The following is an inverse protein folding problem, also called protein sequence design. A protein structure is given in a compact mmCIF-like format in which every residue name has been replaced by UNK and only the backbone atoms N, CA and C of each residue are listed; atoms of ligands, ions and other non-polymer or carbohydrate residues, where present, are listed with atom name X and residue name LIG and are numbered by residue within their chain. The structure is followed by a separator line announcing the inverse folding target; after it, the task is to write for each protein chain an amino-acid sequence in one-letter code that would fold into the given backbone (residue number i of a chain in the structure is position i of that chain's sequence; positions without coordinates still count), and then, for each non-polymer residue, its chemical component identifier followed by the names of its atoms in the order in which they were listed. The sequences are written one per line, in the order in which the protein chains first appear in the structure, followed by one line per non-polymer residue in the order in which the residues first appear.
data_IF_576409043966
#
_entry.id   IF_576409043966
#
_cell.length_a   1.000
_cell.length_b   1.000
_cell.length_c   1.000
_cell.angle_alpha   90.00
_cell.angle_beta   90.00
_cell.angle_gamma   90.00
#
_symmetry.space_group_name_H-M   'P 1'
#
loop_
_entity.id
_entity.type
_entity.pdbx_description
1 polymer ?
#
# COMPACT_ATOMS: atom_id res chain seq x y z
N UNK A 1 4.33 21.95 -4.67
CA UNK A 1 4.60 20.27 -4.69
C UNK A 1 5.09 19.96 -5.61
N UNK A 2 6.14 19.25 -5.57
CA UNK A 2 6.36 18.38 -6.51
C UNK A 2 5.47 16.83 -6.94
N UNK A 3 5.58 16.59 -8.37
CA UNK A 3 4.90 15.49 -8.78
C UNK A 3 5.81 13.86 -8.71
N UNK A 4 5.34 13.43 -8.39
CA UNK A 4 6.51 12.16 -7.83
C UNK A 4 5.88 10.83 -9.27
N UNK A 5 6.38 10.36 -9.58
CA UNK A 5 6.19 9.00 -10.47
C UNK A 5 6.81 7.73 -9.75
N UNK A 6 5.95 6.66 -9.27
CA UNK A 6 5.98 5.30 -9.01
C UNK A 6 5.84 4.19 -10.18
N UNK A 7 6.88 3.84 -10.09
CA UNK A 7 6.82 2.84 -11.59
C UNK A 7 7.42 1.37 -11.32
N UNK A 8 6.89 0.57 -11.92
CA UNK A 8 7.50 -1.18 -12.08
C UNK A 8 7.32 -1.13 -13.78
N UNK A 9 7.71 -2.45 -13.95
CA UNK A 9 7.80 -2.90 -15.73
C UNK A 9 6.42 -2.61 -15.54
N UNK A 10 4.75 -3.05 -15.38
CA UNK A 10 3.42 -2.59 -15.73
C UNK A 10 2.74 -2.10 -14.61
N UNK A 11 3.57 -1.53 -13.49
CA UNK A 11 2.77 -0.80 -12.60
C UNK A 11 1.58 -1.37 -12.09
N UNK A 12 1.67 -2.79 -11.57
CA UNK A 12 0.82 -3.89 -11.21
C UNK A 12 0.76 -4.50 -9.51
N UNK A 13 2.45 -4.62 -9.59
CA UNK A 13 2.70 -5.36 -8.41
C UNK A 13 3.15 -4.33 -7.38
N UNK A 14 5.08 -4.82 -8.02
CA UNK A 14 6.05 -3.61 -7.07
C UNK A 14 5.67 -2.39 -7.10
N UNK A 15 5.36 -1.57 -7.54
CA UNK A 15 4.72 -0.14 -7.81
C UNK A 15 3.71 0.35 -6.66
N UNK A 16 2.79 -0.51 -7.14
CA UNK A 16 1.46 -0.47 -6.66
C UNK A 16 1.56 -1.07 -4.95
N UNK A 17 2.65 -2.14 -4.36
CA UNK A 17 3.65 -2.41 -3.13
C UNK A 17 3.51 -1.03 -1.93
N UNK A 18 4.25 -0.49 -2.52
CA UNK A 18 5.32 0.69 -2.41
C UNK A 18 4.21 1.70 -2.34
N UNK A 19 3.46 2.31 -2.58
CA UNK A 19 2.22 3.42 -2.93
C UNK A 19 1.14 2.70 -2.16
N UNK A 20 0.51 1.28 -1.67
CA UNK A 20 0.06 1.03 -0.54
C UNK A 20 0.38 1.58 0.68
N UNK A 21 1.75 0.65 0.58
CA UNK A 21 2.74 0.69 2.51
C UNK A 21 2.98 2.50 2.51
N UNK A 22 3.22 3.27 1.32
CA UNK A 22 3.02 4.77 1.62
C UNK A 22 1.55 5.30 1.94
N UNK A 23 0.41 5.29 1.81
CA UNK A 23 -1.10 5.00 2.09
C UNK A 23 -1.07 4.64 3.68
N UNK A 24 -0.71 3.36 3.76
CA UNK A 24 -0.40 3.08 5.16
C UNK A 24 0.01 3.80 6.33
N UNK A 25 0.98 4.22 6.09
CA UNK A 25 2.48 4.90 6.85
C UNK A 25 1.69 6.17 7.25
N UNK A 26 1.58 6.97 6.17
CA UNK A 26 1.97 8.57 5.56
C UNK A 26 0.19 8.93 5.90
N UNK A 27 -0.81 8.06 5.55
CA UNK A 27 -2.22 8.56 5.71
C UNK A 27 -3.00 7.68 6.73
N UNK A 28 -2.63 6.91 7.73
CA UNK A 28 -2.91 6.41 8.26
C UNK A 28 -4.11 5.06 7.89
N UNK A 29 -4.10 4.70 6.60
CA UNK A 29 -5.19 4.01 6.09
C UNK A 29 -4.76 2.31 6.45
N UNK A 30 -5.50 1.74 6.43
CA UNK A 30 -5.41 0.51 7.00
C UNK A 30 -5.26 -0.26 5.33
N UNK A 31 -4.40 -1.78 5.21
CA UNK A 31 -4.30 -2.13 4.26
C UNK A 31 -5.59 -2.07 3.11
N UNK A 32 -6.88 -2.16 4.21
CA UNK A 32 -7.76 -2.70 2.72
C UNK A 32 -8.60 -0.99 2.57
N UNK A 33 -8.26 -0.29 3.11
CA UNK A 33 -8.61 1.40 2.93
C UNK A 33 -7.55 1.40 1.38
N UNK A 34 -6.64 1.57 1.73
CA UNK A 34 -5.30 1.95 0.95
C UNK A 34 -5.73 1.02 -0.94
N UNK A 35 -5.88 -0.08 -0.44
CA UNK A 35 -6.09 -0.87 -1.80
C UNK A 35 -7.37 -0.87 -2.53
N UNK A 36 -8.27 -0.28 -1.75
CA UNK A 36 -9.58 0.25 -2.23
C UNK A 36 -9.29 1.54 -3.36
N UNK A 37 -8.39 2.49 -2.36
CA UNK A 37 -8.26 4.43 -2.26
C UNK A 37 -7.56 3.78 -4.28
N UNK A 38 -6.36 2.87 -4.09
CA UNK A 38 -5.45 2.67 -5.30
C UNK A 38 -6.21 1.94 -6.74
N UNK A 39 -7.04 0.75 -6.18
CA UNK A 39 -8.16 0.44 -7.02
C UNK A 39 -9.35 1.70 -7.83
N UNK A 40 -9.45 2.36 -7.50
CA UNK A 40 -10.32 3.59 -7.82
C UNK A 40 -9.57 3.90 -9.09
N UNK A 41 -8.45 3.91 -9.03
CA UNK A 41 -7.46 4.97 -10.04
C UNK A 41 -6.84 3.77 -10.88
N UNK A 42 -6.54 2.74 -10.24
CA UNK A 42 -5.73 1.85 -11.17
C UNK A 42 -5.74 0.65 -11.25
N UNK A 43 -5.64 -0.74 -11.89
CA UNK A 43 -5.54 -1.81 -11.53
C UNK A 43 -4.44 -2.26 -11.20
N UNK A 44 -3.96 -3.18 -9.89
CA UNK A 44 -3.05 -3.34 -9.41
C UNK A 44 -3.68 -5.18 -8.72
N UNK A 45 -2.49 -5.24 -8.53
CA UNK A 45 -2.76 -6.89 -7.89
C UNK A 45 -0.97 -7.28 -7.74
N UNK A 46 -1.08 -7.16 -6.16
CA UNK A 46 0.39 -6.98 -5.77
C UNK A 46 0.43 -8.93 -5.59
N UNK A 47 1.61 -9.19 -5.29
CA UNK A 47 1.87 -10.96 -5.65
C UNK A 47 1.74 -11.15 -4.26
N UNK A 48 1.54 -12.51 -3.84
CA UNK A 48 1.07 -13.08 -2.37
C UNK A 48 2.03 -12.87 -1.17
N UNK A 49 3.59 -12.65 -1.40
CA UNK A 49 4.22 -11.88 -0.54
C UNK A 49 4.56 -10.35 -0.54
N UNK A 50 4.21 -10.29 -1.35
CA UNK A 50 3.93 -8.38 -0.98
C UNK A 50 2.67 -8.33 -0.32
N UNK A 51 1.50 -9.03 -0.43
CA UNK A 51 -0.05 -8.74 0.19
C UNK A 51 0.45 -9.30 1.66
N UNK A 52 1.59 -10.58 2.08
CA UNK A 52 1.75 -11.34 2.89
C UNK A 52 2.75 -9.95 4.32
N UNK A 53 3.55 -9.31 3.30
CA UNK A 53 4.17 -8.43 3.91
C UNK A 53 3.76 -7.08 4.34
N UNK A 54 2.43 -6.45 3.28
CA UNK A 54 1.46 -5.63 3.72
C UNK A 54 0.36 -5.96 5.49
N UNK A 55 -0.16 -7.33 5.01
CA UNK A 55 -0.68 -7.50 6.03
C UNK A 55 -0.01 -7.28 7.39
N UNK A 56 1.31 -7.93 7.51
CA UNK A 56 2.00 -7.69 8.69
C UNK A 56 2.13 -6.10 9.14
N UNK A 57 2.90 -5.64 7.67
CA UNK A 57 2.55 -4.19 8.23
C UNK A 57 1.21 -3.79 8.83
N UNK A 58 0.45 -3.91 8.66
CA UNK A 58 -1.09 -3.49 8.73
C UNK A 58 -1.41 -3.92 10.17
N UNK A 59 -0.70 -5.08 10.67
CA UNK A 59 -0.96 -5.99 12.31
C UNK A 59 -0.18 -4.55 13.00
N UNK A 60 1.60 -4.06 11.83
CA UNK A 60 2.35 -3.78 13.10
C UNK A 60 1.39 -2.17 13.42
N UNK A 61 1.03 -1.60 12.61
CA UNK A 61 0.52 -0.23 12.59
C UNK A 61 -0.32 -0.21 13.16
N UNK A 62 -1.49 -0.98 13.54
CA UNK A 62 -2.92 -0.93 14.05
C UNK A 62 -2.56 -1.88 15.71
N UNK A 63 -1.70 -2.99 15.84
CA UNK A 63 -1.60 -3.70 16.97
C UNK A 63 -0.46 -2.73 17.60
N UNK A 64 0.02 -1.53 17.65
CA UNK A 64 0.61 -0.93 18.29
C UNK A 64 -0.98 0.88 18.71
N UNK A 65 -1.46 -0.19 19.04
CA UNK A 65 -2.04 1.06 20.08
C UNK A 65 -1.35 2.09 20.80
N UNK A 66 -1.27 3.26 20.63
CA UNK A 66 -0.61 4.43 20.95
C UNK A 66 -1.14 4.41 22.44
N UNK A 67 -0.45 3.62 23.39
CA UNK A 67 -0.94 4.17 24.69
C UNK A 67 -0.35 5.60 24.56
#
# INVERSE_FOLDING_TARGET
MPKVLVHCVVGVSRSATLVLAYLMLHQQLSLRQAVITVREHRWIFPNRGFLHQLCQLDKKLRGTSRS
#
